data_IF_861490119573
#
_entry.id   IF_861490119573
#
_cell.length_a   1.000
_cell.length_b   1.000
_cell.length_c   1.000
_cell.angle_alpha   90.00
_cell.angle_beta   90.00
_cell.angle_gamma   90.00
#
_symmetry.space_group_name_H-M   'P 1'
#
loop_
_entity.id
_entity.type
_entity.pdbx_description
1 polymer ?
#
# COMPACT_ATOMS: atom_id res chain seq x y z
N UNK A 1 40.17 3.73 -49.66
CA UNK A 1 39.22 3.18 -49.49
C UNK A 1 38.70 3.07 -47.53
N UNK A 2 38.32 4.21 -46.76
CA UNK A 2 38.69 4.10 -45.72
C UNK A 2 37.00 3.43 -45.33
N UNK A 3 36.75 2.68 -44.45
CA UNK A 3 35.24 1.89 -44.06
C UNK A 3 35.40 2.61 -42.51
N UNK A 4 34.47 3.55 -42.14
CA UNK A 4 33.99 3.90 -40.71
C UNK A 4 33.46 2.62 -40.58
N UNK A 5 33.71 2.37 -39.30
CA UNK A 5 32.91 1.67 -38.59
C UNK A 5 32.09 2.36 -37.54
N UNK A 6 31.02 2.53 -37.71
CA UNK A 6 30.08 3.49 -36.76
C UNK A 6 30.21 2.21 -35.42
N UNK A 7 30.48 2.46 -34.53
CA UNK A 7 29.63 1.83 -33.36
C UNK A 7 28.92 2.44 -32.84
N UNK A 8 27.78 1.87 -32.91
CA UNK A 8 26.43 1.89 -32.17
C UNK A 8 26.45 1.25 -30.44
N UNK A 9 26.79 2.69 -29.80
CA UNK A 9 26.81 2.10 -28.45
C UNK A 9 25.38 2.23 -27.97
N UNK A 10 24.76 1.19 -28.09
CA UNK A 10 23.14 0.51 -27.60
C UNK A 10 24.06 1.15 -25.56
N UNK A 11 23.40 2.42 -25.26
CA UNK A 11 23.18 2.56 -23.96
C UNK A 11 21.93 2.02 -23.45
N UNK A 12 22.44 0.99 -22.51
CA UNK A 12 21.49 0.45 -21.96
C UNK A 12 21.39 0.97 -20.86
N UNK A 13 20.16 2.38 -21.06
CA UNK A 13 19.83 2.52 -19.53
C UNK A 13 19.19 1.94 -18.49
N UNK A 14 19.47 1.17 -17.63
CA UNK A 14 19.69 0.95 -16.52
C UNK A 14 18.62 2.13 -15.88
N UNK A 15 17.24 2.25 -15.76
CA UNK A 15 16.32 2.91 -15.12
C UNK A 15 16.69 2.55 -13.78
N UNK A 16 17.37 3.81 -13.38
CA UNK A 16 17.80 3.43 -11.92
C UNK A 16 16.47 3.84 -11.14
N UNK A 17 16.00 2.38 -10.39
CA UNK A 17 15.00 2.63 -9.60
C UNK A 17 15.33 3.32 -8.10
N UNK A 18 15.65 4.22 -8.25
CA UNK A 18 15.47 5.33 -6.95
C UNK A 18 14.63 6.00 -6.57
N UNK A 19 13.53 6.29 -7.65
CA UNK A 19 12.40 6.51 -7.35
C UNK A 19 11.73 6.07 -5.89
N UNK A 20 11.85 5.16 -4.88
CA UNK A 20 11.35 5.59 -3.58
C UNK A 20 12.02 6.31 -2.96
N UNK A 21 13.02 6.83 -3.35
CA UNK A 21 13.54 7.60 -2.20
C UNK A 21 13.17 9.10 -2.68
N UNK A 22 12.78 9.20 -3.48
CA UNK A 22 11.97 10.79 -3.78
C UNK A 22 10.44 10.57 -3.72
N UNK A 23 9.87 9.55 -2.70
CA UNK A 23 8.52 9.59 -2.16
C UNK A 23 7.58 9.54 -3.80
N UNK A 24 7.85 9.80 -5.15
CA UNK A 24 6.92 8.97 -5.88
C UNK A 24 6.50 7.36 -5.80
N UNK A 25 5.37 7.46 -5.29
CA UNK A 25 4.71 5.97 -5.37
C UNK A 25 4.53 6.06 -6.97
N UNK A 26 5.40 4.55 -7.24
CA UNK A 26 5.40 3.64 -8.34
C UNK A 26 3.78 3.40 -8.34
N UNK A 27 3.03 3.74 -9.74
CA UNK A 27 1.83 3.14 -10.05
C UNK A 27 1.79 1.42 -10.18
N UNK A 28 1.40 1.27 -8.56
CA UNK A 28 1.07 -0.43 -8.08
C UNK A 28 -0.53 -0.57 -8.56
N UNK A 29 -0.20 -1.86 -9.41
CA UNK A 29 -1.84 -2.09 -9.53
C UNK A 29 -2.87 -2.38 -8.09
N UNK A 30 -3.30 -1.52 -8.06
CA UNK A 30 -5.02 -1.41 -6.89
C UNK A 30 -5.93 -2.60 -7.41
N UNK A 31 -6.11 -3.27 -6.19
CA UNK A 31 -7.53 -4.32 -6.42
C UNK A 31 -7.95 -4.02 -5.15
N UNK A 32 -9.17 -4.30 -5.30
CA UNK A 32 -10.58 -3.48 -4.78
C UNK A 32 -11.58 -4.58 -4.52
N UNK A 33 -12.60 -5.05 -3.74
CA UNK A 33 -14.08 -5.36 -3.57
C UNK A 33 -14.51 -5.89 -4.96
N UNK A 34 -14.81 -4.38 -5.88
CA UNK A 34 -15.59 -4.43 -6.74
C UNK A 34 -14.69 -4.96 -8.30
N UNK A 35 -12.92 -4.64 -7.96
CA UNK A 35 -12.35 -5.05 -8.74
C UNK A 35 -11.22 -6.06 -8.34
N UNK A 36 -11.43 -6.92 -7.67
CA UNK A 36 -9.93 -8.22 -7.44
C UNK A 36 -9.39 -8.81 -8.73
N UNK A 37 -10.23 -8.91 -9.79
CA UNK A 37 -9.02 -9.70 -10.82
C UNK A 37 -8.83 -10.81 -10.79
N UNK A 38 -7.99 -11.47 -10.77
CA UNK A 38 -7.28 -12.59 -11.03
C UNK A 38 -7.17 -12.90 -9.40
N UNK A 39 -7.48 -12.18 -8.31
CA UNK A 39 -7.31 -12.61 -6.86
C UNK A 39 -9.11 -12.76 -6.67
N UNK A 40 -9.86 -12.87 -7.13
CA UNK A 40 -11.36 -13.38 -6.54
C UNK A 40 -11.60 -13.84 -5.33
N UNK A 41 -10.88 -15.07 -5.42
CA UNK A 41 -10.64 -16.21 -4.67
C UNK A 41 -10.72 -15.38 -3.11
N UNK A 42 -9.58 -15.13 -3.07
CA UNK A 42 -8.93 -14.49 -1.64
C UNK A 42 -9.58 -13.28 -1.32
N UNK A 43 -10.15 -12.22 -1.96
CA UNK A 43 -10.94 -10.91 -1.99
C UNK A 43 -11.35 -10.71 -0.66
N UNK A 44 -11.65 -11.63 -0.05
CA UNK A 44 -12.78 -11.41 1.54
C UNK A 44 -11.44 -10.82 2.45
N UNK A 45 -10.89 -11.92 2.35
CA UNK A 45 -9.45 -11.62 3.44
C UNK A 45 -8.50 -10.81 3.27
N UNK A 46 -7.92 -10.19 2.08
CA UNK A 46 -7.80 -9.03 1.55
C UNK A 46 -8.20 -7.38 1.64
N UNK A 47 -9.08 -7.46 1.35
CA UNK A 47 -10.14 -6.15 1.09
C UNK A 47 -9.99 -5.54 2.71
N UNK A 48 -9.41 -4.91 3.06
CA UNK A 48 -9.02 -3.60 3.69
C UNK A 48 -10.01 -3.31 4.62
N UNK A 49 -10.68 -3.04 6.32
CA UNK A 49 -11.48 -2.33 6.96
C UNK A 49 -10.96 -1.02 7.77
N UNK A 50 -11.58 -0.04 7.85
CA UNK A 50 -10.58 1.16 8.38
C UNK A 50 -12.16 1.17 9.77
N UNK A 51 -11.40 1.65 10.69
CA UNK A 51 -12.53 2.23 11.89
C UNK A 51 -11.49 3.21 12.70
N UNK A 52 -12.15 4.26 13.13
CA UNK A 52 -11.65 5.27 14.31
C UNK A 52 -11.30 4.30 15.61
N UNK A 53 -10.05 4.46 16.00
CA UNK A 53 -9.97 3.87 17.25
C UNK A 53 -8.72 5.04 18.05
N UNK A 54 -7.63 4.23 19.19
CA UNK A 54 -6.82 4.94 19.82
C UNK A 54 -5.45 4.14 19.80
N UNK A 55 -4.53 4.72 19.66
CA UNK A 55 -3.01 4.09 19.64
C UNK A 55 -2.43 4.84 21.04
N UNK A 56 -1.91 3.98 21.34
CA UNK A 56 -1.45 4.78 23.08
C UNK A 56 -1.80 6.30 23.57
N UNK A 57 -3.28 6.26 23.72
CA UNK A 57 -4.25 7.09 23.98
C UNK A 57 -4.10 8.20 23.45
N UNK A 58 -3.73 8.16 21.74
CA UNK A 58 -3.64 8.93 20.69
C UNK A 58 -4.92 8.39 19.64
N UNK A 59 -5.76 9.10 18.92
CA UNK A 59 -6.35 9.27 18.02
C UNK A 59 -5.75 8.34 17.00
N UNK A 60 -6.48 7.35 15.81
CA UNK A 60 -5.70 6.76 15.39
C UNK A 60 -7.01 6.13 14.14
N UNK A 61 -6.28 6.17 13.30
CA UNK A 61 -7.04 4.75 12.62
C UNK A 61 -6.93 3.71 12.18
N UNK A 62 -7.40 2.89 12.76
CA UNK A 62 -7.25 1.34 12.83
C UNK A 62 -7.34 0.68 11.23
N UNK A 63 -6.41 0.09 10.65
CA UNK A 63 -6.95 -0.62 9.34
C UNK A 63 -6.39 -2.24 9.55
N UNK A 64 -7.27 -2.81 9.15
CA UNK A 64 -7.20 -4.44 10.07
C UNK A 64 -8.17 -5.24 8.16
N UNK A 65 -7.83 -6.48 8.64
CA UNK A 65 -7.62 -7.29 7.69
C UNK A 65 -8.12 -8.86 9.14
N UNK A 66 -9.72 -8.55 9.21
CA UNK A 66 -10.27 -9.51 10.03
C UNK A 66 -10.20 -11.34 9.88
N UNK A 67 -9.91 -11.15 8.57
CA UNK A 67 -9.92 -12.73 8.19
C UNK A 67 -8.95 -13.02 7.62
N UNK A 68 -8.29 -12.59 7.53
CA UNK A 68 -6.99 -12.71 7.31
C UNK A 68 -5.77 -13.15 8.38
N UNK A 69 -5.33 -14.52 7.74
CA UNK A 69 -4.26 -15.12 9.02
C UNK A 69 -2.90 -15.09 8.01
N UNK A 70 -2.07 -14.08 8.82
CA UNK A 70 -0.37 -14.04 8.50
C UNK A 70 0.05 -15.15 9.10
N UNK A 71 1.01 -15.30 8.47
CA UNK A 71 2.36 -16.13 8.89
C UNK A 71 3.68 -15.86 8.11
N UNK A 72 4.82 -16.47 8.10
CA UNK A 72 6.03 -15.61 7.74
C UNK A 72 5.96 -15.94 6.16
N UNK A 73 5.88 -16.60 5.63
CA UNK A 73 5.53 -16.62 4.19
C UNK A 73 4.36 -16.19 3.31
N UNK A 74 3.10 -15.69 4.05
CA UNK A 74 2.25 -14.66 3.41
C UNK A 74 1.69 -13.69 4.42
N UNK A 75 2.17 -12.68 4.44
CA UNK A 75 2.16 -12.01 5.40
C UNK A 75 1.95 -10.13 4.73
N UNK A 76 1.13 -9.52 5.79
CA UNK A 76 1.27 -7.73 5.00
C UNK A 76 2.20 -6.97 5.50
N UNK A 77 3.05 -6.30 4.30
CA UNK A 77 4.00 -5.78 4.33
C UNK A 77 4.41 -4.13 5.28
N UNK A 78 2.69 -3.72 4.82
CA UNK A 78 2.76 -2.62 5.50
C UNK A 78 1.13 -1.84 5.08
N UNK A 79 0.45 -1.43 5.92
CA UNK A 79 -0.85 -0.56 5.88
C UNK A 79 -0.55 0.67 5.90
N UNK A 80 -1.74 1.73 5.38
CA UNK A 80 -1.68 2.58 5.19
C UNK A 80 -2.86 3.49 4.57
N UNK A 81 -2.57 4.60 4.34
CA UNK A 81 -3.50 5.76 3.68
C UNK A 81 -3.11 6.55 3.05
N UNK A 82 -3.81 6.58 1.82
CA UNK A 82 -3.52 8.03 0.69
C UNK A 82 -5.11 8.80 -0.07
N UNK A 83 -4.48 9.69 -0.45
CA UNK A 83 -5.46 10.26 -0.70
C UNK A 83 -6.05 9.66 -1.88
N UNK A 84 -7.22 10.57 -2.53
CA UNK A 84 -8.04 9.62 -3.93
C UNK A 84 -7.12 9.77 -4.86
N UNK A 85 -6.18 10.73 -5.24
CA UNK A 85 -5.14 10.72 -6.45
C UNK A 85 -3.94 10.08 -5.91
N UNK A 86 -3.95 9.13 -4.86
CA UNK A 86 -3.20 8.40 -4.48
C UNK A 86 -1.76 8.86 -3.79
N UNK A 87 -1.82 10.08 -3.07
CA UNK A 87 -0.84 11.29 -2.46
C UNK A 87 -0.89 10.16 -0.95
N UNK A 88 0.28 9.62 -0.10
CA UNK A 88 0.52 9.22 1.12
C UNK A 88 0.25 10.14 1.78
N UNK A 89 -0.42 9.33 2.82
CA UNK A 89 -0.97 10.27 3.59
C UNK A 89 -0.43 9.53 5.27
N UNK A 90 -0.22 8.57 5.30
CA UNK A 90 0.28 7.87 6.91
C UNK A 90 0.20 6.26 5.80
N UNK A 91 1.48 5.38 6.40
CA UNK A 91 2.07 4.46 6.42
C UNK A 91 2.49 3.93 7.89
N UNK A 92 2.18 2.13 7.75
CA UNK A 92 2.70 1.76 9.08
C UNK A 92 3.77 0.91 8.83
N UNK A 93 4.75 0.06 8.78
CA UNK A 93 5.07 -0.89 8.28
C UNK A 93 5.25 -2.14 9.54
N UNK A 94 4.56 -3.04 8.70
CA UNK A 94 4.24 -4.43 9.47
C UNK A 94 5.95 -4.89 9.98
N UNK A 95 6.48 -5.12 11.18
CA UNK A 95 7.95 -5.59 11.45
C UNK A 95 8.35 -7.12 11.47
N UNK A 96 8.73 -7.58 10.78
CA UNK A 96 9.40 -8.98 10.51
C UNK A 96 9.56 -9.28 11.61
N UNK A 97 10.53 -8.92 12.60
CA UNK A 97 10.98 -9.29 14.02
C UNK A 97 10.11 -9.43 15.04
N UNK A 98 8.70 -9.49 14.43
CA UNK A 98 7.74 -9.76 15.44
C UNK A 98 6.81 -10.82 15.03
N UNK A 99 6.03 -11.06 15.70
CA UNK A 99 4.64 -11.75 15.31
C UNK A 99 3.69 -10.71 14.38
N UNK A 100 3.39 -11.80 12.72
CA UNK A 100 2.95 -10.66 11.66
C UNK A 100 0.96 -10.70 12.17
N UNK A 101 1.46 -9.36 11.78
CA UNK A 101 -0.08 -8.90 12.36
C UNK A 101 -1.35 -8.82 10.80
N UNK A 102 -2.55 -8.71 11.83
CA UNK A 102 -3.58 -8.40 9.94
C UNK A 102 -3.85 -6.81 10.27
N UNK A 103 -3.32 -5.97 11.51
CA UNK A 103 -3.69 -4.53 11.21
C UNK A 103 -2.98 -3.63 11.77
N UNK A 104 -2.89 -2.56 11.25
CA UNK A 104 -2.24 -1.17 11.52
C UNK A 104 -2.84 -0.04 12.17
N UNK A 105 -2.17 1.06 12.60
CA UNK A 105 -2.84 2.20 13.33
C UNK A 105 -2.32 2.80 12.58
N UNK A 106 -2.81 3.80 11.77
CA UNK A 106 -2.49 5.65 11.33
C UNK A 106 -2.88 6.34 12.06
N UNK A 107 -1.64 7.08 12.71
CA UNK A 107 -2.32 8.32 13.42
C UNK A 107 -2.91 9.15 12.58
N UNK A 108 -4.06 9.88 13.56
CA UNK A 108 -5.33 10.57 12.76
C UNK A 108 -4.51 11.62 12.95
N UNK A 109 -4.67 12.32 11.77
CA UNK A 109 -3.71 13.83 11.63
C UNK A 109 -4.88 15.07 10.45
N UNK A 110 -6.03 15.46 11.49
CA UNK A 110 -7.03 16.30 11.22
C UNK A 110 -7.10 17.16 9.96
N UNK A 111 -5.49 17.78 10.05
CA UNK A 111 -5.43 18.69 9.30
C UNK A 111 -5.18 18.52 7.65
N UNK A 112 -4.87 17.15 7.65
CA UNK A 112 -4.52 16.32 6.12
C UNK A 112 -5.46 15.23 5.93
N UNK A 113 -5.85 14.69 7.18
CA UNK A 113 -7.03 13.20 6.69
C UNK A 113 -8.86 13.55 6.79
N UNK A 114 -9.33 14.07 5.89
CA UNK A 114 -10.57 14.59 6.12
C UNK A 114 -11.14 13.96 4.93
N UNK A 115 -12.73 13.75 4.72
CA UNK A 115 -13.40 12.73 3.77
C UNK A 115 -13.24 11.55 2.96
N UNK A 116 -13.27 12.02 1.83
CA UNK A 116 -13.03 10.40 1.23
C UNK A 116 -11.40 10.37 0.91
N UNK A 117 -11.00 9.29 1.65
CA UNK A 117 -9.61 8.67 1.24
C UNK A 117 -9.53 7.00 0.96
N UNK A 118 -8.46 6.58 0.40
CA UNK A 118 -8.52 5.44 0.62
C UNK A 118 -7.09 4.57 1.21
N UNK A 119 -7.87 3.79 1.86
CA UNK A 119 -7.05 2.82 2.93
C UNK A 119 -6.53 1.75 2.15
N UNK A 120 -5.47 1.13 2.41
CA UNK A 120 -4.81 0.06 1.97
C UNK A 120 -3.97 -0.88 2.71
N UNK A 121 -3.68 -2.19 2.57
CA UNK A 121 -2.77 -3.19 2.90
C UNK A 121 -1.80 -4.01 1.72
N UNK A 122 -0.77 -3.46 1.93
CA UNK A 122 0.57 -4.16 1.21
C UNK A 122 0.83 -5.76 1.56
N UNK A 123 -0.06 -6.44 0.68
CA UNK A 123 0.31 -8.51 0.68
C UNK A 123 1.62 -8.51 -0.23
N UNK A 124 2.66 -9.43 0.69
CA UNK A 124 4.27 -9.76 0.26
C UNK A 124 3.19 -10.38 -1.46
N UNK A 125 2.39 -11.43 -1.26
CA UNK A 125 1.75 -12.27 -2.53
C UNK A 125 1.00 -11.70 -3.31
N UNK A 126 0.07 -10.72 -3.14
CA UNK A 126 -0.82 -10.58 -3.54
C UNK A 126 -1.10 -9.42 -4.30
N UNK A 127 0.05 -8.19 -4.04
CA UNK A 127 0.05 -6.55 -4.23
C UNK A 127 -0.98 -6.01 -3.01
N UNK A 128 -1.39 -4.66 -3.85
CA UNK A 128 -1.85 -3.46 -3.35
C UNK A 128 -3.48 -3.89 -3.29
N UNK A 129 -4.17 -4.08 -1.79
CA UNK A 129 -5.64 -4.28 -1.69
C UNK A 129 -5.68 -2.66 -1.27
N UNK A 130 -7.16 -2.25 -1.52
CA UNK A 130 -7.53 -0.81 -1.55
C UNK A 130 -9.19 -0.97 -1.09
N UNK A 131 -9.64 -0.18 -0.07
CA UNK A 131 -10.57 0.32 0.22
C UNK A 131 -10.85 1.90 0.31
N UNK A 132 -12.09 2.55 -0.85
CA UNK A 132 -12.81 4.09 -0.20
C UNK A 132 -13.26 3.81 0.78
N UNK A 133 -13.00 5.22 1.85
CA UNK A 133 -13.38 5.22 3.09
C UNK A 133 -13.63 6.47 3.15
N UNK A 134 -14.56 7.23 3.95
CA UNK A 134 -15.39 8.44 4.10
C UNK A 134 -14.91 8.38 5.92
N UNK A 135 -13.73 9.64 6.19
CA UNK A 135 -13.39 9.40 7.51
C UNK A 135 -14.30 10.03 8.64
N UNK A 136 -14.71 11.48 7.75
CA UNK A 136 -16.31 11.91 8.33
C UNK A 136 -17.21 11.07 8.32
N UNK A 137 -16.93 10.03 8.22
CA UNK A 137 -18.33 9.16 8.40
C UNK A 137 -17.84 7.83 9.26
N UNK A 138 -16.79 7.78 9.52
CA UNK A 138 -16.47 6.41 10.54
C UNK A 138 -16.57 6.85 11.90
#
# INVERSE_FOLDING_TARGET
>A
MKIQVTAFFLLLACSDSDDWKKGKIVPQKEYTKDSPREWADIAPEHVPLARKSMDKGKDAILIELPDFQPDYEHYIEKFGMMDLQGKELGIVAVERSGRPRNFGYIPLDTSTMRGKVKVFAKCNNHDLWVSEVDLDRL
#
